data_IF_774615454672
#
_entry.id   IF_774615454672
#
_cell.length_a   1.000
_cell.length_b   1.000
_cell.length_c   1.000
_cell.angle_alpha   90.00
_cell.angle_beta   90.00
_cell.angle_gamma   90.00
#
_symmetry.space_group_name_H-M   'P 1'
#
loop_
_entity.id
_entity.type
_entity.pdbx_description
1 polymer ?
#
# COMPACT_ATOMS: atom_id res chain seq x y z
N UNK A 1 -11.75 7.21 7.20
CA UNK A 1 -11.91 6.99 5.92
C UNK A 1 -11.04 5.99 5.10
N UNK A 2 -11.02 5.58 3.96
CA UNK A 2 -10.96 4.37 3.44
C UNK A 2 -9.46 4.85 2.43
N UNK A 3 -8.24 3.79 2.78
CA UNK A 3 -6.73 4.11 1.84
C UNK A 3 -7.02 4.79 0.56
N UNK A 4 -6.60 5.82 0.06
CA UNK A 4 -6.49 5.61 -1.44
C UNK A 4 -6.25 4.86 -2.52
N UNK A 5 -5.57 3.95 -1.98
CA UNK A 5 -4.92 2.45 -2.80
C UNK A 5 -6.22 1.71 -2.96
N UNK A 6 -7.32 1.32 -1.27
CA UNK A 6 -8.13 0.63 -1.69
C UNK A 6 -9.39 1.62 -2.26
N UNK A 7 -9.60 2.89 -2.17
CA UNK A 7 -10.30 3.49 -2.89
C UNK A 7 -10.52 3.36 -4.49
N UNK A 8 -8.88 3.47 -5.37
CA UNK A 8 -8.56 3.32 -6.38
C UNK A 8 -8.95 1.64 -6.58
N UNK A 9 -8.99 0.51 -6.60
CA UNK A 9 -8.93 -0.76 -6.65
C UNK A 9 -10.80 -1.00 -6.82
N UNK A 10 -11.54 0.04 -5.86
CA UNK A 10 -13.06 -0.45 -5.45
C UNK A 10 -13.44 0.68 -6.96
N UNK A 11 -13.40 1.59 -7.21
CA UNK A 11 -13.89 2.70 -7.96
C UNK A 11 -13.20 2.36 -9.36
N UNK A 12 -12.03 2.14 -10.00
CA UNK A 12 -11.64 1.71 -10.99
C UNK A 12 -11.04 0.30 -11.81
N UNK A 13 -10.11 -0.51 -10.74
CA UNK A 13 -9.45 -1.46 -10.89
C UNK A 13 -10.58 -2.27 -10.98
N UNK A 14 -11.58 -2.83 -10.11
CA UNK A 14 -12.53 -3.92 -9.93
C UNK A 14 -13.44 -3.45 -10.92
N UNK A 15 -14.21 -2.38 -11.46
CA UNK A 15 -15.23 -2.53 -12.76
C UNK A 15 -14.68 -2.89 -13.97
N UNK A 16 -12.96 -2.50 -14.51
CA UNK A 16 -12.21 -2.85 -15.30
C UNK A 16 -12.09 -3.91 -15.56
N UNK A 17 -11.92 -5.24 -14.01
CA UNK A 17 -12.15 -6.39 -14.09
C UNK A 17 -13.10 -7.07 -14.30
N UNK A 18 -14.01 -6.71 -14.07
CA UNK A 18 -15.66 -7.04 -13.93
C UNK A 18 -15.83 -7.19 -15.19
N UNK A 19 -15.47 -6.04 -16.48
CA UNK A 19 -15.77 -5.77 -17.88
C UNK A 19 -14.88 -7.03 -18.63
N UNK A 20 -13.79 -7.66 -18.05
CA UNK A 20 -12.80 -8.39 -18.44
C UNK A 20 -13.10 -9.97 -18.09
N UNK A 21 -13.41 -10.04 -17.07
CA UNK A 21 -13.64 -11.36 -16.51
C UNK A 21 -15.16 -11.52 -16.39
N UNK A 22 -15.99 -10.83 -16.74
CA UNK A 22 -17.34 -11.21 -16.81
C UNK A 22 -18.54 -11.02 -15.55
N UNK A 23 -19.45 -10.64 -15.61
CA UNK A 23 -20.33 -10.67 -14.50
C UNK A 23 -21.02 -11.79 -13.62
N UNK A 24 -20.80 -12.81 -14.23
CA UNK A 24 -21.15 -14.14 -13.75
C UNK A 24 -20.20 -14.88 -12.61
N UNK A 25 -18.50 -14.22 -12.57
CA UNK A 25 -17.88 -14.12 -11.53
C UNK A 25 -17.24 -13.22 -10.84
N UNK A 26 -18.10 -12.10 -10.54
CA UNK A 26 -18.23 -11.09 -9.54
C UNK A 26 -17.56 -11.31 -8.44
N UNK A 27 -17.57 -12.77 -7.46
CA UNK A 27 -17.12 -13.17 -6.41
C UNK A 27 -15.59 -13.55 -6.54
N UNK A 28 -15.72 -13.79 -7.68
CA UNK A 28 -14.06 -14.24 -7.88
C UNK A 28 -13.05 -13.45 -8.83
N UNK A 29 -13.38 -11.79 -8.73
CA UNK A 29 -12.53 -10.90 -8.82
C UNK A 29 -11.53 -11.05 -8.12
N UNK A 30 -10.34 -10.66 -8.46
CA UNK A 30 -9.23 -10.42 -8.22
C UNK A 30 -8.72 -9.43 -7.06
N UNK A 31 -8.16 -10.20 -6.11
CA UNK A 31 -8.12 -8.60 -4.73
C UNK A 31 -6.91 -9.21 -4.01
N UNK A 32 -6.27 -7.98 -3.13
CA UNK A 32 -5.14 -8.07 -2.57
C UNK A 32 -5.92 -8.62 -1.22
N UNK A 33 -5.34 -9.71 -0.13
CA UNK A 33 -5.74 -9.93 0.88
C UNK A 33 -4.57 -10.18 1.92
N UNK A 34 -3.71 -9.75 1.74
CA UNK A 34 -2.39 -9.66 2.49
C UNK A 34 -1.28 -9.53 1.30
N UNK A 35 -0.30 -8.72 2.25
CA UNK A 35 0.78 -7.91 1.97
C UNK A 35 1.78 -8.49 3.20
N UNK A 36 2.84 -9.54 2.64
CA UNK A 36 3.67 -10.22 3.96
C UNK A 36 5.16 -9.16 3.54
N UNK A 37 5.46 -8.66 4.62
CA UNK A 37 6.60 -8.17 5.00
C UNK A 37 8.10 -9.02 5.14
N UNK A 38 8.70 -9.01 4.21
CA UNK A 38 10.23 -10.06 5.17
C UNK A 38 11.24 -9.35 5.10
N UNK A 39 12.03 -8.98 5.81
CA UNK A 39 13.43 -8.90 5.86
C UNK A 39 14.07 -9.77 5.12
N UNK A 40 14.95 -8.90 4.38
CA UNK A 40 16.37 -10.19 4.13
C UNK A 40 17.06 -10.78 5.31
N UNK A 41 18.09 -11.80 4.88
CA UNK A 41 19.25 -11.75 6.33
C UNK A 41 19.75 -10.45 6.92
N UNK A 42 19.67 -10.61 8.22
CA UNK A 42 20.34 -9.26 8.55
C UNK A 42 21.55 -8.94 8.74
N UNK A 43 22.40 -7.78 8.01
CA UNK A 43 23.58 -7.69 7.42
C UNK A 43 24.39 -8.15 9.39
N UNK A 44 25.65 -8.12 9.36
CA UNK A 44 26.40 -7.77 10.30
C UNK A 44 26.70 -6.50 10.58
N UNK A 45 26.15 -6.23 12.09
CA UNK A 45 25.95 -4.42 12.53
C UNK A 45 24.57 -4.10 12.77
N UNK A 46 23.72 -5.04 11.85
CA UNK A 46 22.22 -4.55 12.10
C UNK A 46 21.88 -5.11 13.00
N UNK A 47 21.11 -4.21 13.82
CA UNK A 47 20.37 -5.45 15.83
C UNK A 47 19.09 -5.78 15.02
N UNK A 48 18.62 -6.90 15.22
CA UNK A 48 17.37 -7.23 15.17
C UNK A 48 16.39 -6.34 15.83
N UNK A 49 16.42 -6.01 16.66
CA UNK A 49 15.66 -5.17 18.05
C UNK A 49 15.37 -3.82 16.41
N UNK A 50 16.46 -3.07 16.00
CA UNK A 50 16.22 -2.09 15.44
C UNK A 50 14.84 -2.10 13.91
N UNK A 51 15.19 -3.42 13.45
CA UNK A 51 14.92 -3.39 12.17
C UNK A 51 12.83 -4.11 13.28
N UNK A 52 13.12 -4.69 14.52
CA UNK A 52 11.40 -5.01 14.38
C UNK A 52 10.72 -3.70 15.17
N UNK A 53 11.58 -2.67 15.35
CA UNK A 53 10.93 -1.65 16.09
C UNK A 53 10.23 -0.86 14.69
N UNK A 54 11.37 -0.78 13.81
CA UNK A 54 10.74 -0.07 11.87
C UNK A 54 9.76 -0.72 11.60
N UNK A 55 9.69 -2.10 11.56
CA UNK A 55 8.74 -2.77 11.33
C UNK A 55 6.83 -2.44 11.68
N UNK A 56 7.36 -2.53 13.75
CA UNK A 56 6.26 -2.43 14.58
C UNK A 56 5.74 -0.54 14.24
N UNK A 57 6.42 0.25 13.09
CA UNK A 57 5.73 1.24 13.02
C UNK A 57 5.10 1.26 12.27
N UNK A 58 6.15 0.48 10.69
CA UNK A 58 5.03 0.68 9.82
C UNK A 58 3.78 -0.34 10.16
N UNK A 59 3.30 -1.77 10.59
CA UNK A 59 2.45 -2.32 10.69
C UNK A 59 1.85 -2.66 12.17
N UNK A 60 2.22 -2.50 12.88
CA UNK A 60 2.06 -2.58 14.62
C UNK A 60 2.50 -4.13 15.00
N UNK A 61 2.25 -4.23 16.31
CA UNK A 61 3.07 -5.60 17.13
C UNK A 61 3.11 -6.56 16.58
N UNK A 62 2.72 -7.26 15.42
CA UNK A 62 2.50 -8.47 15.12
C UNK A 62 3.76 -8.88 14.00
N UNK A 63 4.68 -8.38 14.56
CA UNK A 63 5.90 -9.32 13.68
C UNK A 63 6.45 -10.69 14.24
N UNK A 64 6.55 -11.23 13.34
CA UNK A 64 6.89 -12.57 13.68
C UNK A 64 8.48 -12.77 13.48
N UNK A 65 9.52 -13.41 14.11
CA UNK A 65 10.97 -13.70 14.02
C UNK A 65 10.90 -14.98 13.10
N UNK A 66 11.46 -15.57 12.26
CA UNK A 66 11.18 -16.89 12.12
C UNK A 66 12.68 -17.13 11.45
N UNK A 67 13.90 -17.96 12.19
CA UNK A 67 14.97 -18.29 11.22
C UNK A 67 16.19 -16.86 11.00
N UNK A 68 16.23 -16.19 12.06
CA UNK A 68 16.54 -14.35 12.41
C UNK A 68 16.18 -13.84 10.63
N UNK A 69 15.43 -13.46 10.09
CA UNK A 69 14.06 -12.79 9.36
C UNK A 69 12.91 -12.57 10.00
N UNK A 70 12.34 -11.50 9.72
CA UNK A 70 11.15 -10.80 10.25
C UNK A 70 10.34 -10.83 9.47
N UNK A 71 9.22 -11.15 9.77
CA UNK A 71 7.67 -11.29 8.72
C UNK A 71 6.71 -10.39 9.58
N UNK A 72 6.18 -9.44 8.23
CA UNK A 72 5.25 -8.88 9.35
C UNK A 72 4.05 -9.22 8.10
N UNK A 73 2.79 -9.66 8.60
CA UNK A 73 1.55 -9.45 8.07
C UNK A 73 0.68 -8.43 7.59
N UNK A 74 0.69 -7.86 6.81
CA UNK A 74 -0.63 -7.08 6.82
C UNK A 74 -2.06 -7.50 6.28
N UNK A 75 -2.91 -6.99 6.96
CA UNK A 75 -4.52 -7.30 5.78
C UNK A 75 -5.30 -5.98 5.95
N UNK A 76 -6.48 -6.20 5.25
CA UNK A 76 -7.38 -4.72 5.35
C UNK A 76 -7.17 -3.73 4.61
N UNK A 77 -7.28 -2.56 5.46
CA UNK A 77 -6.92 -1.22 5.48
C UNK A 77 -5.84 -1.02 6.12
N UNK A 78 -5.21 -1.36 6.74
CA UNK A 78 -3.59 -1.05 7.07
C UNK A 78 -2.95 -1.39 5.94
N UNK A 79 -3.05 -2.62 5.17
CA UNK A 79 -2.59 -3.29 3.39
C UNK A 79 -2.19 -1.68 2.82
N UNK A 80 -3.50 -1.14 3.05
CA UNK A 80 -3.67 -0.33 1.99
C UNK A 80 -3.07 0.48 1.75
N UNK A 81 -3.22 1.07 3.65
CA UNK A 81 -2.25 2.21 3.70
C UNK A 81 -1.05 1.76 3.61
N UNK A 82 -0.57 1.24 4.12
CA UNK A 82 1.31 0.72 3.85
C UNK A 82 1.66 0.52 2.24
N UNK A 83 0.64 0.15 1.05
CA UNK A 83 0.97 0.59 -0.25
C UNK A 83 0.69 1.49 -0.64
N UNK A 84 -0.57 2.37 -0.46
CA UNK A 84 -0.59 3.75 -0.61
C UNK A 84 0.67 4.80 -0.35
N UNK A 85 1.20 4.39 1.24
CA UNK A 85 2.59 5.20 1.49
C UNK A 85 3.49 5.04 0.30
N UNK A 86 4.04 3.72 0.50
CA UNK A 86 5.12 3.21 -0.57
C UNK A 86 4.75 3.82 -1.53
N UNK A 87 3.61 3.59 -2.21
CA UNK A 87 3.21 3.99 -3.73
C UNK A 87 3.93 5.44 -3.94
N UNK A 88 3.19 6.55 -2.92
CA UNK A 88 3.32 8.28 -2.87
C UNK A 88 4.75 8.77 -2.40
N UNK A 89 5.36 7.83 -1.81
CA UNK A 89 6.87 8.16 -1.53
C UNK A 89 8.13 7.28 -2.67
N UNK A 90 7.68 6.73 -3.11
CA UNK A 90 8.44 6.43 -4.17
C UNK A 90 9.47 4.93 -3.64
N UNK A 91 9.22 4.94 -2.62
CA UNK A 91 9.62 3.22 -1.66
C UNK A 91 9.92 2.33 -2.07
N UNK A 92 9.47 1.99 -3.28
CA UNK A 92 9.13 0.30 -3.95
C UNK A 92 10.16 0.56 -5.29
N UNK A 93 10.69 -0.54 -5.20
CA UNK A 93 11.26 -0.90 -6.10
C UNK A 93 11.41 -1.73 -6.66
N UNK A 94 11.71 -2.82 -7.75
CA UNK A 94 11.98 -4.26 -8.35
C UNK A 94 13.01 -4.50 -8.69
N UNK A 95 13.34 -5.73 -8.31
CA UNK A 95 14.81 -6.65 -7.88
C UNK A 95 14.76 -6.90 -9.87
N UNK A 96 16.01 -7.72 -9.89
CA UNK A 96 16.02 -8.24 -11.31
C UNK A 96 14.89 -9.41 -11.64
N UNK A 97 14.65 -10.26 -10.98
CA UNK A 97 13.38 -11.05 -10.33
C UNK A 97 12.15 -10.73 -10.80
N UNK A 98 12.20 -9.28 -10.58
CA UNK A 98 10.56 -8.81 -10.70
C UNK A 98 9.87 -8.80 -9.12
N UNK A 99 10.63 -9.07 -8.51
CA UNK A 99 10.47 -9.03 -6.47
C UNK A 99 10.08 -7.56 -6.25
N UNK A 100 8.99 -7.50 -5.78
CA UNK A 100 8.79 -6.10 -5.33
C UNK A 100 9.73 -5.65 -3.73
N UNK A 101 10.53 -4.64 -3.83
CA UNK A 101 11.51 -4.55 -2.25
C UNK A 101 11.10 -3.06 -2.08
N UNK A 102 11.59 -3.06 -0.61
CA UNK A 102 11.72 -1.30 -0.20
C UNK A 102 13.57 -1.94 -0.03
N UNK A 103 14.33 -0.80 -0.72
CA UNK A 103 15.57 -0.34 -0.56
C UNK A 103 16.04 -0.17 1.31
N UNK A 104 15.22 0.92 1.21
CA UNK A 104 15.74 2.30 2.06
C UNK A 104 13.61 2.52 3.11
N UNK A 105 13.74 1.44 4.09
CA UNK A 105 12.49 2.04 4.95
C UNK A 105 12.51 3.05 5.31
N UNK A 106 13.40 4.10 5.10
CA UNK A 106 13.54 5.90 6.01
C UNK A 106 12.70 6.27 4.64
N UNK A 107 12.42 5.64 3.63
CA UNK A 107 11.34 6.44 2.58
C UNK A 107 10.31 6.69 3.25
N UNK A 108 9.34 5.65 3.99
CA UNK A 108 8.55 5.84 4.87
C UNK A 108 8.29 6.96 5.87
N UNK A 109 7.51 8.01 5.77
CA UNK A 109 7.65 9.16 6.36
C UNK A 109 7.85 8.82 8.18
N UNK A 110 6.78 8.00 8.80
CA UNK A 110 6.95 7.53 10.52
C UNK A 110 8.28 6.97 10.98
N UNK A 111 9.25 6.54 9.70
CA UNK A 111 10.49 6.39 10.20
C UNK A 111 11.68 7.27 9.87
N UNK A 112 11.37 8.19 9.00
CA UNK A 112 12.24 8.95 8.49
C UNK A 112 12.63 10.04 9.57
N UNK A 113 11.85 10.14 10.17
CA UNK A 113 12.04 11.26 11.22
C UNK A 113 12.87 10.87 12.52
N UNK A 114 12.80 9.43 12.75
CA UNK A 114 13.45 8.58 14.20
C UNK A 114 14.59 7.38 13.33
N UNK A 115 15.08 8.28 11.98
CA UNK A 115 16.55 7.40 11.55
C UNK A 115 17.57 7.24 12.96
N UNK A 116 17.79 8.77 13.14
CA UNK A 116 19.12 8.49 14.65
C UNK A 116 18.45 7.81 15.74
N UNK A 117 17.29 7.21 15.92
CA UNK A 117 16.57 6.48 17.32
C UNK A 117 16.60 5.33 16.79
N UNK A 118 16.63 4.76 15.53
CA UNK A 118 16.74 3.31 15.09
C UNK A 118 17.55 3.06 14.37
N UNK A 119 18.45 3.35 13.87
CA UNK A 119 19.86 3.50 13.56
C UNK A 119 19.45 3.06 11.76
N UNK A 120 20.81 1.50 11.92
CA UNK A 120 20.84 0.99 10.48
C UNK A 120 19.51 -0.04 10.31
N UNK A 121 18.98 0.06 8.96
CA UNK A 121 17.82 -0.79 8.80
C UNK A 121 18.29 -1.63 7.30
N UNK A 122 17.59 -3.04 7.41
CA UNK A 122 17.68 -4.01 6.33
C UNK A 122 16.90 -3.83 5.12
N UNK A 123 16.82 -4.09 3.90
CA UNK A 123 15.93 -4.11 2.64
C UNK A 123 14.78 -5.43 3.38
N UNK A 124 13.62 -4.78 2.97
CA UNK A 124 12.84 -5.24 2.85
C UNK A 124 11.68 -5.62 2.15
N UNK A 125 11.69 -7.03 1.80
CA UNK A 125 10.89 -7.58 0.25
C UNK A 125 9.58 -7.90 0.89
N UNK A 126 8.53 -7.47 -0.36
CA UNK A 126 7.12 -7.28 -0.21
C UNK A 126 6.79 -8.43 -1.52
N UNK A 127 5.85 -9.34 -0.55
CA UNK A 127 5.06 -10.19 -0.89
C UNK A 127 3.59 -9.82 -1.25
N UNK A 128 3.00 -10.21 -2.27
CA UNK A 128 1.57 -9.76 -2.02
C UNK A 128 0.78 -11.11 -2.73
N UNK A 129 -0.15 -11.11 -1.82
CA UNK A 129 -1.47 -12.34 -1.75
C UNK A 129 -1.95 -11.63 -2.63
N UNK A 130 -2.72 -12.35 -3.57
CA UNK A 130 -4.10 -11.97 -4.36
C UNK A 130 -5.32 -13.27 -4.24
N UNK A 131 -6.25 -13.54 -3.79
CA UNK A 131 -7.14 -13.98 -4.12
C UNK A 131 -7.82 -14.00 -5.34
N UNK A 132 -8.64 -14.71 -6.38
CA UNK A 132 -9.64 -14.30 -7.00
C UNK A 132 -9.03 -15.36 -8.59
N UNK A 133 -9.72 -15.01 -9.57
CA UNK A 133 -9.30 -15.80 -10.85
C UNK A 133 -8.23 -14.51 -11.73
N UNK A 134 -7.41 -14.89 -12.33
CA UNK A 134 -6.61 -14.00 -13.12
C UNK A 134 -6.00 -12.70 -12.31
N UNK A 135 -5.03 -13.14 -11.33
CA UNK A 135 -4.13 -12.52 -10.49
C UNK A 135 -3.34 -11.62 -11.04
N UNK A 136 -2.71 -11.96 -12.22
CA UNK A 136 -2.09 -11.66 -13.64
C UNK A 136 -2.59 -10.41 -13.80
N UNK A 137 -4.04 -9.99 -13.79
CA UNK A 137 -4.56 -8.95 -14.45
C UNK A 137 -4.44 -7.76 -13.11
N UNK A 138 -4.68 -7.79 -12.58
CA UNK A 138 -5.05 -7.53 -11.03
C UNK A 138 -2.95 -7.02 -10.96
N UNK A 139 -1.73 -7.73 -10.82
CA UNK A 139 -0.77 -7.19 -11.07
C UNK A 139 -0.38 -6.01 -11.87
N UNK A 140 -0.48 -6.35 -13.15
CA UNK A 140 -0.89 -5.33 -14.04
C UNK A 140 -1.54 -3.61 -13.66
N UNK A 141 -2.79 -4.37 -13.01
CA UNK A 141 -3.15 -3.22 -12.92
C UNK A 141 -3.13 -1.64 -11.81
N UNK A 142 -2.20 -2.26 -10.60
CA UNK A 142 -2.09 -2.05 -9.41
C UNK A 142 -0.59 -1.38 -9.57
N UNK A 143 0.31 -1.67 -11.15
CA UNK A 143 1.62 -1.35 -11.41
C UNK A 143 2.72 -0.60 -10.00
N UNK A 144 2.60 -1.10 -8.99
CA UNK A 144 3.54 -1.13 -7.98
C UNK A 144 4.72 -1.34 -8.33
N UNK A 145 5.05 -0.32 -8.41
CA UNK A 145 6.91 0.19 -8.71
C UNK A 145 6.60 1.95 -8.98
N UNK A 146 8.19 2.71 -9.50
CA UNK A 146 8.48 3.79 -10.10
C UNK A 146 7.78 4.55 -11.31
N UNK A 147 7.21 3.35 -12.49
CA UNK A 147 6.78 4.21 -13.17
C UNK A 147 5.16 3.95 -12.72
N UNK A 148 4.29 3.40 -12.03
CA UNK A 148 3.10 3.55 -11.90
C UNK A 148 2.89 5.00 -11.16
N UNK A 149 3.47 5.49 -10.18
CA UNK A 149 3.36 6.77 -9.50
C UNK A 149 2.72 7.57 -10.41
N UNK A 150 4.08 7.80 -11.89
CA UNK A 150 3.47 8.82 -12.41
C UNK A 150 2.57 9.19 -13.22
N UNK A 151 1.75 7.92 -13.84
CA UNK A 151 0.49 7.88 -13.95
C UNK A 151 -0.49 8.06 -13.18
N UNK A 152 -0.53 7.03 -12.02
CA UNK A 152 -2.10 7.15 -11.18
C UNK A 152 -1.65 8.33 -10.45
N UNK A 153 -0.78 8.83 -9.47
CA UNK A 153 -0.83 9.89 -8.35
C UNK A 153 -1.65 11.30 -9.05
N UNK A 154 -1.90 11.58 -10.31
CA UNK A 154 -2.18 12.38 -10.75
C UNK A 154 -3.74 12.27 -10.71
N UNK A 155 -4.27 11.59 -11.22
CA UNK A 155 -5.65 11.05 -11.56
C UNK A 155 -6.26 10.37 -10.03
N UNK A 156 -5.40 10.33 -9.18
CA UNK A 156 -5.91 9.82 -7.55
C UNK A 156 -5.90 11.34 -6.61
N UNK A 157 -5.22 12.42 -6.76
CA UNK A 157 -5.34 13.69 -6.70
C UNK A 157 -6.52 13.76 -7.15
N UNK A 158 -6.90 14.11 -8.26
CA UNK A 158 -7.65 14.47 -9.05
C UNK A 158 -9.33 13.90 -8.42
N UNK A 159 -9.58 13.25 -8.52
CA UNK A 159 -10.65 12.18 -7.74
C UNK A 159 -10.65 12.42 -6.24
N UNK A 160 -9.73 12.58 -5.46
CA UNK A 160 -9.69 13.03 -3.95
C UNK A 160 -10.13 14.37 -3.92
N UNK A 161 -9.27 15.64 -4.63
CA UNK A 161 -9.96 17.28 -5.21
C UNK A 161 -11.31 17.03 -5.41
N UNK A 162 -11.90 16.40 -6.64
CA UNK A 162 -12.82 16.32 -7.05
C UNK A 162 -14.05 15.90 -5.37
N UNK A 163 -13.53 14.92 -4.92
CA UNK A 163 -14.47 14.81 -3.44
C UNK A 163 -14.60 15.74 -2.59
N UNK A 164 -13.75 16.31 -2.26
CA UNK A 164 -13.30 16.93 -0.95
C UNK A 164 -14.00 18.52 -1.70
N UNK A 165 -14.00 18.75 -2.81
CA UNK A 165 -14.90 20.31 -3.53
C UNK A 165 -16.28 19.53 -3.61
N UNK A 166 -16.65 18.65 -3.81
CA UNK A 166 -18.00 18.15 -3.91
C UNK A 166 -19.16 18.14 -2.38
N UNK A 167 -18.07 17.90 -1.41
CA UNK A 167 -18.14 17.64 0.31
C UNK A 167 -18.01 19.49 0.64
N UNK A 168 -17.38 20.07 0.26
CA UNK A 168 -17.23 21.49 0.52
C UNK A 168 -18.39 22.40 -0.18
N UNK A 169 -19.29 21.68 -1.63
CA UNK A 169 -20.20 22.28 -1.97
C UNK A 169 -21.49 21.97 -1.64
N UNK A 170 -21.58 20.47 -1.04
CA UNK A 170 -22.84 20.19 -0.09
C UNK A 170 -22.72 20.82 1.14
N UNK A 171 -21.77 21.50 1.92
CA UNK A 171 -21.50 21.70 2.75
C UNK A 171 -22.19 23.33 2.91
N UNK A 172 -21.84 23.75 1.49
CA UNK A 172 -22.06 25.24 1.28
C UNK A 172 -23.82 25.20 1.14
N UNK A 173 -24.30 24.31 0.51
CA UNK A 173 -25.73 24.12 0.13
C UNK A 173 -26.37 23.62 1.18
N UNK A 174 -25.88 23.39 1.86
CA UNK A 174 -26.85 23.07 3.69
C UNK A 174 -27.03 24.19 4.30
N UNK A 175 -26.29 25.26 4.05
CA UNK A 175 -25.72 26.13 5.20
C UNK A 175 -26.55 27.56 4.58
N UNK A 176 -27.12 27.12 2.89
CA UNK A 176 -27.80 27.99 2.58
C UNK A 176 -29.13 27.50 2.67
N UNK A 177 -29.63 26.29 3.15
CA UNK A 177 -31.34 25.93 2.94
C UNK A 177 -31.68 26.78 4.23
N UNK A 178 -33.24 27.19 4.17
CA UNK A 178 -33.66 28.22 4.73
C UNK A 178 -34.08 26.90 6.30
N UNK A 179 -33.76 27.41 7.15
CA UNK A 179 -34.48 26.75 8.57
C UNK A 179 -35.45 26.95 8.64
N UNK A 180 -36.52 25.55 8.25
CA UNK A 180 -37.79 25.98 9.00
C UNK A 180 -37.87 25.86 10.31
#
# INVERSE_FOLDING_TARGET
>A
MRPILQEYYETVVRPLLINKIGPKNIGKIPRLYQCILKTGILPPGIPMANQMLAMEWIGQKDAQIIRKMLFLSLKGERMYEFLTQGVIFSAFKRTPDNQLVIPDLYSFPQLKFHKNEIGSLAPVYVDLKIEGVHPELLRESLKLGPSGLGEYVPELLRIQLAKAKYKEEKRKASATAPKK
#
